data_IF_980228611682
#
_entry.id   IF_980228611682
#
_cell.length_a   1.000
_cell.length_b   1.000
_cell.length_c   1.000
_cell.angle_alpha   90.00
_cell.angle_beta   90.00
_cell.angle_gamma   90.00
#
_symmetry.space_group_name_H-M   'P 1'
#
loop_
_entity.id
_entity.type
_entity.pdbx_description
1 polymer ?
#
# COMPACT_ATOMS: atom_id res chain seq x y z
N UNK A 1 -17.60 38.95 -7.45
CA UNK A 1 -17.79 40.86 -7.89
C UNK A 1 -16.21 41.09 -8.59
N UNK A 2 -15.64 41.26 -9.22
CA UNK A 2 -14.69 41.44 -10.23
C UNK A 2 -14.73 43.53 -9.54
N UNK A 3 -13.39 43.79 -9.30
CA UNK A 3 -13.21 44.94 -8.73
C UNK A 3 -12.60 46.31 -9.62
N UNK A 4 -12.00 45.85 -10.72
CA UNK A 4 -11.56 46.64 -11.90
C UNK A 4 -11.10 45.75 -12.98
N UNK A 5 -11.52 46.67 -14.35
CA UNK A 5 -10.91 46.08 -15.59
C UNK A 5 -10.03 46.88 -16.29
N UNK A 6 -8.91 46.22 -16.62
CA UNK A 6 -8.10 46.74 -17.33
C UNK A 6 -8.44 46.45 -18.60
N UNK A 7 -8.22 46.47 -19.67
CA UNK A 7 -8.26 46.61 -21.03
C UNK A 7 -7.18 46.42 -22.03
N UNK A 8 -5.73 47.01 -21.52
CA UNK A 8 -4.64 46.77 -21.89
C UNK A 8 -4.23 45.62 -21.24
N UNK A 9 -4.12 44.35 -22.57
CA UNK A 9 -3.22 43.05 -21.31
C UNK A 9 -1.77 43.56 -21.64
N UNK A 10 -1.18 43.98 -20.49
CA UNK A 10 0.51 43.96 -20.53
C UNK A 10 1.11 42.83 -19.71
N UNK A 11 0.06 41.44 -19.33
CA UNK A 11 1.03 40.19 -18.62
C UNK A 11 1.72 39.53 -19.24
N UNK A 12 2.69 39.63 -18.40
CA UNK A 12 4.08 38.83 -18.97
C UNK A 12 3.45 37.12 -18.97
N UNK A 13 3.67 36.10 -19.92
CA UNK A 13 2.92 34.78 -19.85
C UNK A 13 3.80 34.42 -18.54
N UNK A 14 3.38 34.16 -17.21
CA UNK A 14 4.14 33.35 -15.82
C UNK A 14 4.03 31.92 -16.06
N UNK A 15 5.37 31.00 -16.23
CA UNK A 15 5.17 29.79 -16.81
C UNK A 15 4.73 29.48 -15.08
N UNK A 16 4.67 30.14 -13.91
CA UNK A 16 4.45 30.06 -12.38
C UNK A 16 2.50 29.75 -12.46
N UNK A 17 2.38 28.39 -12.65
CA UNK A 17 0.55 28.38 -12.22
C UNK A 17 0.53 27.69 -10.65
N UNK A 18 -0.17 28.92 -10.13
CA UNK A 18 -0.62 27.97 -8.78
C UNK A 18 -1.40 27.45 -8.71
N UNK A 19 -2.73 27.91 -9.47
CA UNK A 19 -3.89 26.24 -9.71
C UNK A 19 -3.22 25.32 -10.17
N UNK A 20 -2.08 25.06 -10.71
CA UNK A 20 -1.68 23.46 -10.62
C UNK A 20 -1.15 22.69 -9.81
N UNK A 21 -2.40 22.91 -8.50
CA UNK A 21 -1.74 22.03 -7.46
C UNK A 21 -1.59 20.51 -7.49
N UNK A 22 -0.84 19.83 -6.71
CA UNK A 22 -0.78 18.20 -6.85
C UNK A 22 -2.39 17.64 -6.44
N UNK A 23 -3.28 18.39 -5.87
CA UNK A 23 -4.21 17.89 -5.62
C UNK A 23 -5.37 18.23 -6.66
N UNK A 24 -5.08 18.60 -7.53
CA UNK A 24 -6.00 19.13 -9.02
C UNK A 24 -4.96 18.22 -9.95
N UNK A 25 -4.05 17.93 -10.06
CA UNK A 25 -2.90 16.71 -10.89
C UNK A 25 -3.72 15.46 -10.22
N UNK A 26 -3.51 15.24 -9.05
CA UNK A 26 -4.25 13.54 -8.97
C UNK A 26 -5.66 13.75 -9.37
N UNK A 27 -6.93 14.52 -9.32
CA UNK A 27 -7.93 14.28 -9.58
C UNK A 27 -7.94 13.73 -11.38
N UNK A 28 -6.98 14.73 -11.80
CA UNK A 28 -6.52 14.34 -13.43
C UNK A 28 -6.33 12.87 -13.88
N UNK A 29 -5.29 12.57 -12.63
CA UNK A 29 -4.74 11.20 -12.64
C UNK A 29 -5.41 9.97 -12.88
N UNK A 30 -6.53 10.21 -11.50
CA UNK A 30 -7.17 8.76 -11.20
C UNK A 30 -7.73 8.35 -12.07
N UNK A 31 -8.34 8.40 -13.43
CA UNK A 31 -9.27 7.99 -14.39
C UNK A 31 -7.82 7.55 -15.36
N UNK A 32 -6.50 8.27 -15.51
CA UNK A 32 -5.56 7.29 -16.64
C UNK A 32 -4.98 6.43 -15.39
N UNK A 33 -4.63 6.53 -14.32
CA UNK A 33 -3.95 4.76 -13.52
C UNK A 33 -4.82 4.26 -13.39
N UNK A 34 -6.10 4.48 -13.79
CA UNK A 34 -6.95 3.38 -13.67
C UNK A 34 -6.40 2.16 -14.34
N UNK A 35 -6.61 3.28 -15.76
CA UNK A 35 -6.08 2.25 -16.99
C UNK A 35 -4.83 1.82 -17.47
N UNK A 36 -4.21 2.91 -16.45
CA UNK A 36 -2.88 2.43 -17.24
C UNK A 36 -1.58 2.64 -15.38
N UNK A 37 -2.42 1.60 -14.96
CA UNK A 37 -1.24 1.80 -13.03
C UNK A 37 0.07 1.84 -13.18
N UNK A 38 0.64 1.02 -13.91
CA UNK A 38 2.16 0.80 -14.25
C UNK A 38 3.12 2.41 -14.73
N UNK A 39 2.04 3.04 -15.34
CA UNK A 39 2.70 4.70 -15.92
C UNK A 39 3.64 5.52 -14.89
N UNK A 40 4.92 5.62 -15.57
CA UNK A 40 5.54 6.16 -14.98
C UNK A 40 5.20 8.16 -14.58
N UNK A 41 6.63 8.24 -13.92
CA UNK A 41 6.54 9.99 -13.95
C UNK A 41 6.18 10.73 -14.54
N UNK A 42 7.94 10.35 -16.04
CA UNK A 42 7.44 11.14 -17.30
C UNK A 42 6.42 10.96 -17.89
N UNK A 43 5.57 9.85 -17.69
CA UNK A 43 4.07 9.74 -18.48
C UNK A 43 3.15 10.99 -17.80
N UNK A 44 3.47 11.31 -16.60
CA UNK A 44 2.84 11.99 -16.24
C UNK A 44 3.28 13.46 -15.99
N UNK A 45 3.92 13.76 -16.41
CA UNK A 45 4.63 14.91 -16.86
C UNK A 45 4.00 14.98 -18.52
N UNK A 46 4.01 14.24 -19.13
CA UNK A 46 3.63 14.06 -20.63
C UNK A 46 2.14 14.28 -20.47
N UNK A 47 1.08 13.63 -19.92
CA UNK A 47 -0.35 13.86 -19.39
C UNK A 47 -0.41 15.22 -18.96
N UNK A 48 0.62 15.88 -18.23
CA UNK A 48 -0.05 17.55 -17.57
C UNK A 48 0.46 18.28 -18.77
N UNK A 49 1.05 18.16 -19.55
CA UNK A 49 1.55 18.69 -20.75
C UNK A 49 0.62 19.07 -22.00
N UNK A 50 -0.36 18.39 -22.10
CA UNK A 50 -1.99 18.34 -22.76
C UNK A 50 -2.58 19.56 -21.58
N UNK A 51 -2.67 19.67 -20.75
CA UNK A 51 -3.23 20.57 -20.28
C UNK A 51 -2.45 21.82 -19.89
N UNK A 52 -1.41 22.35 -20.69
CA UNK A 52 -0.36 23.53 -20.50
C UNK A 52 0.44 23.43 -18.97
N UNK A 53 0.76 22.43 -18.63
CA UNK A 53 1.18 22.26 -17.26
C UNK A 53 2.51 21.80 -17.48
N UNK A 54 3.35 22.19 -16.45
CA UNK A 54 4.66 21.47 -16.76
C UNK A 54 4.83 21.37 -14.84
N UNK A 55 4.45 20.46 -14.44
CA UNK A 55 4.84 20.26 -13.26
C UNK A 55 6.08 19.75 -12.16
N UNK A 56 6.42 20.19 -11.18
CA UNK A 56 7.37 19.84 -10.56
C UNK A 56 7.88 18.56 -10.14
N UNK A 57 8.63 17.72 -10.20
CA UNK A 57 9.10 16.26 -9.74
C UNK A 57 8.14 15.98 -8.19
N UNK A 58 8.19 17.16 -7.30
CA UNK A 58 7.37 16.83 -6.28
C UNK A 58 6.18 17.17 -6.57
N UNK A 59 5.43 17.47 -6.97
CA UNK A 59 3.97 17.77 -7.27
C UNK A 59 3.73 16.62 -8.49
N UNK A 60 4.38 16.09 -9.00
CA UNK A 60 4.30 14.64 -9.49
C UNK A 60 3.95 13.58 -8.36
N UNK A 61 5.00 13.29 -8.19
CA UNK A 61 5.16 12.26 -6.81
C UNK A 61 3.86 12.26 -5.73
N UNK A 62 3.71 13.79 -5.14
CA UNK A 62 2.09 13.78 -4.41
C UNK A 62 1.40 13.52 -4.91
N UNK A 63 1.31 14.34 -6.34
CA UNK A 63 -0.16 13.93 -6.93
C UNK A 63 -0.61 12.39 -7.27
N UNK A 64 0.65 11.54 -7.98
CA UNK A 64 0.44 10.14 -8.11
C UNK A 64 0.14 9.29 -6.81
N UNK A 65 0.76 9.76 -5.59
CA UNK A 65 0.63 9.52 -4.53
C UNK A 65 -1.04 9.13 -3.79
N UNK A 66 -1.46 10.41 -4.10
CA UNK A 66 -3.12 10.99 -3.43
C UNK A 66 -3.82 10.27 -4.60
N UNK A 67 -3.89 10.39 -5.40
CA UNK A 67 -4.41 9.30 -7.10
C UNK A 67 -4.89 8.05 -6.89
N UNK A 68 -3.25 7.16 -6.43
CA UNK A 68 -3.25 5.73 -5.93
C UNK A 68 -4.14 5.85 -4.52
N UNK A 69 -4.20 6.45 -3.41
CA UNK A 69 -4.74 6.64 -2.19
C UNK A 69 -6.42 6.64 -2.86
N UNK A 70 -6.68 7.77 -3.79
CA UNK A 70 -8.17 7.55 -4.18
C UNK A 70 -8.40 6.70 -4.31
N UNK A 71 -7.50 5.80 -5.45
CA UNK A 71 -8.18 4.31 -6.43
C UNK A 71 -8.49 3.39 -5.50
N UNK A 72 -7.21 2.90 -4.41
CA UNK A 72 -6.75 1.84 -3.76
C UNK A 72 -7.49 1.89 -2.31
N UNK A 73 -7.34 3.02 -1.98
CA UNK A 73 -7.70 3.84 -0.54
C UNK A 73 -6.10 3.95 0.32
N UNK A 74 -6.51 4.59 1.69
CA UNK A 74 -5.67 4.82 2.56
C UNK A 74 -5.10 3.48 2.70
N UNK A 75 -3.65 3.38 3.47
CA UNK A 75 -2.97 2.24 4.38
C UNK A 75 -3.69 1.63 5.94
N UNK A 76 -3.91 3.29 5.61
CA UNK A 76 -4.70 2.67 7.53
C UNK A 76 -5.84 2.53 7.07
N UNK A 77 -7.34 2.81 6.12
CA UNK A 77 -8.39 2.39 6.12
C UNK A 77 -8.07 0.52 5.81
N UNK A 78 -6.91 0.36 5.08
CA UNK A 78 -7.05 -1.17 5.26
C UNK A 78 -6.38 -1.57 6.30
N UNK A 79 -5.54 -0.65 7.53
CA UNK A 79 -4.81 -1.85 8.64
C UNK A 79 -6.50 -1.60 9.66
N UNK A 80 -7.30 -0.23 9.68
CA UNK A 80 -8.55 -0.83 10.26
C UNK A 80 -9.69 -2.01 10.37
N UNK A 81 -9.78 -2.45 9.50
CA UNK A 81 -10.60 -3.56 8.56
C UNK A 81 -9.57 -5.28 9.55
N UNK A 82 -7.90 -4.99 9.85
CA UNK A 82 -7.88 -5.82 10.45
C UNK A 82 -8.92 -6.60 11.45
N UNK A 83 -8.63 -6.54 12.28
CA UNK A 83 -9.68 -6.94 13.72
C UNK A 83 -11.05 -7.53 13.30
N UNK A 84 -11.70 -6.66 11.94
CA UNK A 84 -13.05 -7.90 11.09
C UNK A 84 -12.37 -8.43 11.10
N UNK A 85 -11.56 -8.49 10.35
CA UNK A 85 -10.67 -10.35 9.23
C UNK A 85 -10.28 -10.92 10.14
N UNK A 86 -9.90 -10.61 10.91
CA UNK A 86 -9.24 -11.60 11.99
C UNK A 86 -10.15 -12.77 13.31
N UNK A 87 -11.46 -11.85 13.57
CA UNK A 87 -12.51 -11.92 14.11
C UNK A 87 -13.44 -13.39 12.91
N UNK A 88 -13.31 -12.50 11.43
CA UNK A 88 -14.18 -13.94 10.28
C UNK A 88 -13.32 -14.71 10.17
N UNK A 89 -12.14 -14.88 10.29
CA UNK A 89 -11.42 -16.10 10.09
C UNK A 89 -11.19 -16.60 11.35
N UNK A 90 -11.25 -16.22 12.45
CA UNK A 90 -11.99 -17.73 13.47
C UNK A 90 -12.95 -18.04 13.48
N UNK A 91 -14.09 -17.34 13.38
CA UNK A 91 -15.48 -18.14 13.00
C UNK A 91 -15.77 -18.48 12.03
N UNK A 92 -15.26 -18.55 10.48
CA UNK A 92 -15.54 -19.46 9.81
C UNK A 92 -14.47 -20.41 9.31
N UNK A 93 -13.30 -20.06 9.85
CA UNK A 93 -12.35 -21.55 9.77
C UNK A 93 -12.21 -21.68 11.31
N UNK A 94 -12.83 -22.53 11.91
CA UNK A 94 -12.40 -22.88 13.22
C UNK A 94 -11.44 -24.12 13.48
N UNK A 95 -10.93 -23.66 14.70
CA UNK A 95 -9.19 -24.39 14.62
C UNK A 95 -8.05 -23.32 14.23
N UNK A 96 -9.07 -22.23 13.18
CA UNK A 96 -7.44 -21.84 13.00
C UNK A 96 -7.11 -20.56 13.79
N UNK A 97 -5.70 -20.35 13.71
CA UNK A 97 -5.25 -19.22 14.93
C UNK A 97 -5.29 -18.38 13.96
N UNK A 98 -5.79 -16.66 14.43
CA UNK A 98 -5.29 -15.12 13.85
C UNK A 98 -5.32 -14.31 15.15
N UNK A 99 -4.20 -14.03 14.90
CA UNK A 99 -3.96 -13.28 16.46
C UNK A 99 -3.15 -11.92 16.13
N UNK A 100 -3.66 -10.50 16.50
CA UNK A 100 -3.57 -8.90 15.83
C UNK A 100 -2.18 -8.77 17.24
N UNK A 101 -1.14 -8.38 17.29
CA UNK A 101 -0.51 -7.62 18.38
C UNK A 101 -0.23 -6.25 17.58
N UNK A 102 -0.18 -5.47 19.12
CA UNK A 102 -0.34 -4.04 19.11
C UNK A 102 0.79 -3.15 19.95
N UNK A 103 0.97 -2.79 20.26
CA UNK A 103 2.13 -2.05 20.74
C UNK A 103 0.69 -1.39 22.54
N UNK A 104 0.86 -1.23 23.14
CA UNK A 104 -0.16 -0.56 24.09
C UNK A 104 -0.01 0.43 24.59
N UNK A 105 -1.07 1.39 24.81
CA UNK A 105 -0.82 2.93 24.97
C UNK A 105 -0.05 3.24 26.07
N UNK A 106 1.16 4.11 25.88
CA UNK A 106 1.77 4.29 26.59
C UNK A 106 1.86 5.96 27.47
N UNK A 107 2.24 6.66 28.16
CA UNK A 107 2.28 7.88 28.39
C UNK A 107 2.23 9.41 26.92
N UNK A 108 3.03 8.29 25.76
CA UNK A 108 3.21 9.29 24.42
C UNK A 108 2.34 8.86 23.20
N UNK A 109 1.96 7.43 23.96
CA UNK A 109 1.38 6.83 22.49
C UNK A 109 -0.31 6.75 23.27
N UNK A 110 -1.54 7.34 22.77
CA UNK A 110 -2.44 7.25 23.02
C UNK A 110 -3.06 5.67 22.71
N UNK A 111 -2.99 5.70 21.47
CA UNK A 111 -3.94 4.79 20.70
C UNK A 111 -2.94 3.37 20.61
N UNK A 112 -3.48 2.33 20.61
CA UNK A 112 -2.66 1.01 20.52
C UNK A 112 -1.97 0.97 18.47
N UNK A 113 -0.79 0.75 18.58
CA UNK A 113 -0.17 0.48 17.56
C UNK A 113 0.23 -0.88 16.91
N UNK A 114 -0.54 -0.84 15.63
CA UNK A 114 -0.33 -2.37 15.06
C UNK A 114 1.16 -2.58 14.72
N UNK A 115 1.40 -3.54 15.42
CA UNK A 115 2.79 -4.47 15.13
C UNK A 115 2.88 -5.44 13.62
N UNK A 116 2.19 -6.35 13.94
CA UNK A 116 2.07 -7.95 13.63
C UNK A 116 0.57 -8.13 13.30
N UNK A 117 0.66 -9.33 12.91
CA UNK A 117 -0.25 -10.12 12.68
C UNK A 117 0.09 -11.47 12.33
N UNK A 118 -0.74 -12.85 12.87
CA UNK A 118 -0.07 -13.97 12.62
C UNK A 118 -1.52 -14.67 12.64
N UNK A 119 -1.18 -15.54 11.33
CA UNK A 119 -1.81 -16.55 10.68
C UNK A 119 -1.98 -18.06 10.64
N UNK A 120 -2.43 -19.04 11.31
CA UNK A 120 -2.63 -20.33 10.53
C UNK A 120 -3.45 -21.27 10.82
N UNK A 121 -3.52 -21.35 9.46
CA UNK A 121 -5.10 -21.93 8.75
C UNK A 121 -4.48 -23.33 9.44
N UNK A 122 -5.91 -23.77 10.11
CA UNK A 122 -6.00 -25.67 10.11
C UNK A 122 -6.18 -26.47 9.18
N UNK A 123 -6.57 -25.91 7.61
CA UNK A 123 -6.69 -26.87 6.82
C UNK A 123 -5.32 -26.76 6.22
N UNK A 124 -4.52 -25.69 6.10
CA UNK A 124 -2.90 -25.75 5.88
C UNK A 124 -2.34 -26.71 6.86
N UNK A 125 -2.37 -26.26 8.31
CA UNK A 125 -1.39 -27.59 8.82
C UNK A 125 -2.58 -28.83 8.77
N UNK A 126 -3.30 -29.23 8.87
CA UNK A 126 -4.16 -31.16 8.12
C UNK A 126 -3.29 -31.09 7.27
N UNK A 127 -3.67 -30.37 6.20
CA UNK A 127 -2.76 -30.57 4.98
C UNK A 127 -1.42 -31.20 4.79
N UNK A 128 -0.94 -30.42 4.91
CA UNK A 128 0.76 -30.58 5.12
C UNK A 128 0.83 -31.75 6.18
N UNK A 129 0.31 -32.19 7.19
CA UNK A 129 0.52 -33.25 8.36
C UNK A 129 0.24 -34.67 7.15
N UNK A 130 -0.91 -34.37 6.77
CA UNK A 130 -1.78 -35.45 5.71
C UNK A 130 -0.74 -36.14 4.36
N UNK A 131 0.18 -35.13 3.88
CA UNK A 131 0.47 -35.21 2.68
C UNK A 131 2.20 -35.17 3.18
N UNK A 132 2.70 -34.44 3.89
CA UNK A 132 4.07 -34.66 4.09
C UNK A 132 4.94 -36.07 4.51
N UNK A 133 5.98 -36.67 3.54
CA UNK A 133 6.06 -38.02 3.76
C UNK A 133 7.10 -36.97 5.39
N UNK A 134 6.91 -38.82 6.18
CA UNK A 134 7.72 -38.10 7.36
C UNK A 134 9.10 -38.41 7.54
N UNK A 135 9.48 -36.95 7.69
CA UNK A 135 11.03 -36.56 7.94
C UNK A 135 11.40 -37.53 8.81
N UNK A 136 12.47 -38.62 8.50
CA UNK A 136 13.58 -38.89 9.74
C UNK A 136 14.31 -37.65 9.77
N UNK A 137 14.00 -36.90 10.89
CA UNK A 137 14.75 -35.85 11.38
C UNK A 137 15.93 -36.66 12.63
N UNK A 138 16.84 -37.41 11.80
CA UNK A 138 18.50 -37.44 12.56
C UNK A 138 18.85 -36.46 12.94
N UNK A 139 18.80 -36.87 14.79
CA UNK A 139 19.27 -35.89 15.98
C UNK A 139 20.71 -35.78 15.46
N UNK A 140 21.91 -34.49 14.82
CA UNK A 140 22.90 -34.35 14.69
C UNK A 140 24.05 -34.89 15.48
N UNK A 141 23.65 -35.46 16.97
CA UNK A 141 24.12 -35.61 18.26
C UNK A 141 24.87 -36.96 18.02
N UNK A 142 24.68 -37.95 17.13
CA UNK A 142 25.63 -38.90 16.66
C UNK A 142 25.72 -39.07 15.32
N UNK A 143 26.08 -38.09 14.51
CA UNK A 143 26.72 -38.34 12.66
C UNK A 143 28.12 -37.96 12.86
N UNK A 144 28.83 -39.46 13.31
CA UNK A 144 30.55 -39.95 13.40
C UNK A 144 30.57 -40.55 11.97
N UNK A 145 30.11 -40.57 11.56
CA UNK A 145 30.16 -40.65 9.74
C UNK A 145 29.73 -40.45 8.53
N UNK A 146 30.10 -40.52 7.33
CA UNK A 146 29.53 -39.89 6.28
C UNK A 146 28.25 -40.60 5.23
N UNK A 147 27.30 -39.68 5.63
CA UNK A 147 25.80 -40.42 5.38
C UNK A 147 25.65 -39.10 4.01
N UNK A 148 25.59 -39.63 2.79
CA UNK A 148 24.78 -39.15 1.75
C UNK A 148 23.49 -39.23 1.63
N UNK A 149 22.76 -38.62 1.86
CA UNK A 149 21.45 -38.36 1.80
C UNK A 149 20.52 -37.68 0.85
N UNK A 150 20.20 -38.19 -0.26
CA UNK A 150 19.28 -37.23 -1.53
C UNK A 150 17.76 -37.48 -0.54
N UNK A 151 16.86 -36.14 -0.87
CA UNK A 151 15.38 -35.93 -0.70
C UNK A 151 15.28 -35.29 0.61
#
# INVERSE_FOLDING_TARGET
MIKSYHAEHTCIMSKKNTEATSNWIAKKLVSVLKDHPKMTSKGIVVEMLKFGVNPSKMQVYRARQKAFEEIEGSYGASYAKLPKYAELVRNHNPGSICKIHCDLPNLIMKEPRFLRIFISFKAQKDGFQAGCRPFIGFDGCHLKDLLVVFF
#
